data_IF_731660299924
#
_entry.id   IF_731660299924
#
_cell.length_a   1.000
_cell.length_b   1.000
_cell.length_c   1.000
_cell.angle_alpha   90.00
_cell.angle_beta   90.00
_cell.angle_gamma   90.00
#
_symmetry.space_group_name_H-M   'P 1'
#
loop_
_entity.id
_entity.type
_entity.pdbx_description
1 polymer ?
#
# COMPACT_ATOMS: atom_id res chain seq x y z
N UNK A 1 -8.11 -14.69 -28.36
CA UNK A 1 -6.70 -14.49 -27.24
C UNK A 1 -6.57 -13.05 -27.28
N UNK A 2 -7.33 -11.82 -28.20
CA UNK A 2 -7.24 -10.54 -28.14
C UNK A 2 -8.02 -10.11 -26.32
N UNK A 3 -9.07 -10.64 -27.01
CA UNK A 3 -10.35 -10.28 -25.90
C UNK A 3 -9.78 -9.99 -23.81
N UNK A 4 -8.81 -11.14 -24.13
CA UNK A 4 -7.88 -11.71 -22.75
C UNK A 4 -6.97 -10.41 -22.45
N UNK A 5 -6.41 -9.95 -23.58
CA UNK A 5 -5.28 -8.79 -23.14
C UNK A 5 -6.25 -7.19 -22.48
N UNK A 6 -7.05 -7.74 -23.43
CA UNK A 6 -8.31 -6.25 -22.96
C UNK A 6 -8.75 -5.91 -22.03
N UNK A 7 -9.27 -7.46 -21.32
CA UNK A 7 -9.48 -7.06 -20.15
C UNK A 7 -8.46 -6.80 -18.83
N UNK A 8 -7.23 -7.40 -19.14
CA UNK A 8 -5.99 -7.26 -17.86
C UNK A 8 -5.53 -5.94 -18.14
N UNK A 9 -5.69 -4.94 -19.38
CA UNK A 9 -5.82 -3.30 -19.74
C UNK A 9 -6.42 -2.64 -18.96
N UNK A 10 -7.70 -3.05 -19.03
CA UNK A 10 -8.68 -2.45 -18.33
C UNK A 10 -8.71 -2.53 -16.62
N UNK A 11 -8.60 -3.55 -16.15
CA UNK A 11 -7.91 -3.51 -14.54
C UNK A 11 -6.91 -3.19 -13.99
N UNK A 12 -5.90 -2.77 -15.03
CA UNK A 12 -4.59 -1.69 -14.73
C UNK A 12 -5.13 -0.41 -14.48
N UNK A 13 -6.07 -0.23 -15.53
CA UNK A 13 -6.50 1.08 -15.56
C UNK A 13 -7.21 1.81 -14.37
N UNK A 14 -8.10 0.35 -13.99
CA UNK A 14 -9.58 0.63 -12.44
C UNK A 14 -7.91 0.72 -11.50
N UNK A 15 -6.96 -0.21 -11.51
CA UNK A 15 -5.92 0.04 -10.50
C UNK A 15 -5.08 0.96 -10.33
N UNK A 16 -5.16 2.02 -10.91
CA UNK A 16 -4.84 3.55 -11.69
C UNK A 16 -5.58 4.33 -11.38
N UNK A 17 -6.65 4.59 -11.09
CA UNK A 17 -7.74 5.35 -10.12
C UNK A 17 -6.77 5.69 -9.31
N UNK A 18 -7.03 6.93 -9.49
CA UNK A 18 -6.95 7.76 -7.67
C UNK A 18 -6.95 7.25 -6.94
N UNK A 19 -8.35 7.20 -6.73
CA UNK A 19 -9.31 6.56 -5.26
C UNK A 19 -8.41 5.21 -4.81
N UNK A 20 -8.49 4.35 -6.02
CA UNK A 20 -7.82 2.84 -5.67
C UNK A 20 -6.54 3.50 -5.29
N UNK A 21 -5.50 4.03 -5.95
CA UNK A 21 -4.62 4.35 -5.84
C UNK A 21 -4.09 4.81 -4.17
N UNK A 22 -5.17 5.84 -3.72
CA UNK A 22 -5.15 6.25 -2.14
C UNK A 22 -4.99 5.48 -1.29
N UNK A 23 -6.08 4.83 -1.40
CA UNK A 23 -6.84 3.36 -1.05
C UNK A 23 -5.26 2.02 -0.25
N UNK A 24 -4.91 2.04 -1.64
CA UNK A 24 -3.77 1.43 -1.48
C UNK A 24 -2.57 1.73 -0.63
N UNK A 25 -2.01 2.92 -0.71
CA UNK A 25 -1.21 3.77 -0.40
C UNK A 25 -0.91 3.69 1.55
N UNK A 26 -2.65 4.07 1.38
CA UNK A 26 -2.73 4.05 3.11
C UNK A 26 -2.92 2.94 3.34
N UNK A 27 -3.41 1.71 2.58
CA UNK A 27 -3.30 0.41 3.42
C UNK A 27 -1.97 -0.02 3.67
N UNK A 28 -0.75 0.33 2.58
CA UNK A 28 0.78 -0.22 2.82
C UNK A 28 1.33 0.61 3.62
N UNK A 29 1.33 2.27 3.87
CA UNK A 29 1.81 3.03 5.05
C UNK A 29 1.13 3.14 6.07
N UNK A 30 -0.01 2.15 6.34
CA UNK A 30 -0.74 1.82 7.58
C UNK A 30 0.05 0.76 8.36
N UNK A 31 -0.18 -0.44 7.22
CA UNK A 31 0.50 -1.58 7.65
C UNK A 31 1.73 -1.49 7.91
N UNK A 32 2.77 -0.89 7.58
CA UNK A 32 4.16 -0.69 7.82
C UNK A 32 4.50 0.09 9.28
N UNK A 33 3.67 1.09 9.62
CA UNK A 33 3.13 1.44 10.47
C UNK A 33 2.97 0.52 11.98
N UNK A 34 2.10 -0.24 11.68
CA UNK A 34 1.72 -1.15 12.25
C UNK A 34 2.40 -2.03 13.02
N UNK A 35 3.41 -2.69 11.58
CA UNK A 35 4.50 -3.45 11.98
C UNK A 35 5.57 -3.02 12.56
N UNK A 36 6.03 -1.56 12.35
CA UNK A 36 7.11 -1.38 13.05
C UNK A 36 6.49 -1.10 14.72
N UNK A 37 5.03 -0.45 15.10
CA UNK A 37 4.95 -0.28 16.12
C UNK A 37 4.72 -1.88 16.92
N UNK A 38 4.73 -2.82 16.26
CA UNK A 38 4.51 -4.45 16.78
C UNK A 38 6.04 -4.41 17.50
N UNK A 39 6.93 -4.49 16.22
CA UNK A 39 8.15 -4.45 16.57
C UNK A 39 8.76 -3.75 17.68
N UNK A 40 8.60 -2.41 17.88
CA UNK A 40 9.52 -1.47 18.45
C UNK A 40 7.91 -0.75 19.30
N UNK A 41 7.31 -1.33 20.12
CA UNK A 41 6.14 -0.80 20.66
C UNK A 41 6.23 0.43 21.46
N UNK A 42 7.52 0.65 22.43
CA UNK A 42 8.01 1.35 23.19
C UNK A 42 8.99 2.69 22.75
N UNK A 43 8.94 2.71 21.46
CA UNK A 43 9.85 3.77 20.80
C UNK A 43 9.10 5.07 21.00
N UNK A 44 9.57 5.73 22.40
CA UNK A 44 8.83 7.15 22.03
C UNK A 44 9.77 8.53 21.65
N UNK A 45 11.11 8.02 21.66
CA UNK A 45 12.20 8.38 20.97
C UNK A 45 13.13 7.68 20.33
N UNK A 46 13.90 8.22 20.00
CA UNK A 46 15.31 8.23 19.07
C UNK A 46 16.45 7.51 20.26
N UNK A 47 16.94 6.17 20.31
CA UNK A 47 17.84 6.00 21.50
C UNK A 47 19.14 7.06 21.35
N UNK A 48 19.50 7.83 22.54
CA UNK A 48 20.76 8.21 22.16
C UNK A 48 22.17 7.37 22.07
N UNK A 49 23.39 7.75 21.59
CA UNK A 49 24.20 6.77 21.19
C UNK A 49 24.77 6.54 22.39
#
# INVERSE_FOLDING_TARGET
>A
MQKANDQQGYFLKYLSLAPVLAVLSISIAFSTWAVFNFIFPDLLFHPMP
#
